data_IF_723193730041
#
_entry.id   IF_723193730041
#
_cell.length_a   1.000
_cell.length_b   1.000
_cell.length_c   1.000
_cell.angle_alpha   90.00
_cell.angle_beta   90.00
_cell.angle_gamma   90.00
#
_symmetry.space_group_name_H-M   'P 1'
#
loop_
_entity.id
_entity.type
_entity.pdbx_description
1 polymer ?
#
# COMPACT_ATOMS: atom_id res chain seq x y z
N UNK A 1 -21.69 8.30 14.98
CA UNK A 1 -21.64 7.23 13.80
C UNK A 1 -22.19 5.79 14.19
N UNK A 2 -22.77 5.38 12.71
CA UNK A 2 -23.58 4.72 12.83
C UNK A 2 -22.79 3.56 13.12
N UNK A 3 -23.59 2.14 13.68
CA UNK A 3 -22.60 0.57 14.50
C UNK A 3 -22.01 0.58 12.55
N UNK A 4 -23.01 0.40 11.83
CA UNK A 4 -22.40 0.22 10.07
C UNK A 4 -21.14 0.79 9.87
N UNK A 5 -20.74 2.16 10.03
CA UNK A 5 -19.83 2.75 9.61
C UNK A 5 -18.03 2.15 11.01
N UNK A 6 -18.78 2.01 12.16
CA UNK A 6 -18.06 1.51 12.91
C UNK A 6 -17.42 0.27 12.65
N UNK A 7 -18.30 -0.50 11.79
CA UNK A 7 -18.05 -2.52 11.54
C UNK A 7 -16.84 -2.72 10.56
N UNK A 8 -17.46 -1.25 9.75
CA UNK A 8 -16.58 -0.87 8.05
C UNK A 8 -15.14 -0.13 8.48
N UNK A 9 -14.84 0.70 9.38
CA UNK A 9 -13.49 1.04 9.61
C UNK A 9 -13.03 -0.05 10.58
N UNK A 10 -13.23 -0.84 11.16
CA UNK A 10 -13.00 -1.71 11.89
C UNK A 10 -12.24 -3.20 11.02
N UNK A 11 -12.80 -3.12 10.00
CA UNK A 11 -12.37 -4.07 8.81
C UNK A 11 -11.31 -3.82 7.67
N UNK A 12 -11.43 -2.19 7.57
CA UNK A 12 -10.51 -1.80 6.86
C UNK A 12 -9.06 -1.44 7.85
N UNK A 13 -9.36 -1.05 9.09
CA UNK A 13 -7.95 -1.35 9.86
C UNK A 13 -7.96 -2.94 9.91
N UNK A 14 -8.45 -3.39 10.70
CA UNK A 14 -7.92 -4.88 10.55
C UNK A 14 -7.06 -5.65 9.61
N UNK A 15 -7.70 -4.94 7.96
CA UNK A 15 -7.14 -5.58 6.90
C UNK A 15 -5.94 -4.46 6.58
N UNK A 16 -5.74 -3.55 7.13
CA UNK A 16 -4.64 -2.76 6.98
C UNK A 16 -3.25 -3.21 8.18
N UNK A 17 -3.99 -3.71 9.38
CA UNK A 17 -2.61 -3.85 10.10
C UNK A 17 -2.69 -5.37 9.98
N UNK A 18 -3.17 -6.22 9.18
CA UNK A 18 -2.90 -7.95 8.65
C UNK A 18 -1.80 -7.35 8.01
N UNK A 19 -2.40 -6.29 6.84
CA UNK A 19 -1.04 -5.86 5.49
C UNK A 19 0.34 -5.01 6.04
N UNK A 20 -0.51 -4.38 7.26
CA UNK A 20 0.94 -3.85 8.03
C UNK A 20 1.80 -5.08 8.58
N UNK A 21 0.94 -6.23 9.56
CA UNK A 21 2.19 -7.10 10.25
C UNK A 21 3.05 -8.35 9.34
N UNK A 22 2.47 -8.02 8.31
CA UNK A 22 2.80 -8.96 7.28
C UNK A 22 3.77 -8.52 6.90
N UNK A 23 4.07 -6.80 6.29
CA UNK A 23 5.14 -6.06 5.63
C UNK A 23 5.78 -5.75 7.14
N UNK A 24 5.71 -5.70 8.73
CA UNK A 24 6.59 -5.56 9.40
C UNK A 24 7.25 -6.30 9.49
N UNK A 25 6.87 -7.99 9.28
CA UNK A 25 8.25 -8.82 9.12
C UNK A 25 9.39 -8.07 8.90
N UNK A 26 9.62 -7.31 7.94
CA UNK A 26 11.03 -6.58 8.01
C UNK A 26 11.44 -5.14 9.12
N UNK A 27 10.77 -5.01 9.97
CA UNK A 27 11.09 -4.15 10.49
C UNK A 27 12.37 -4.80 11.87
N UNK A 28 12.04 -5.90 12.13
CA UNK A 28 13.02 -6.67 12.66
C UNK A 28 14.59 -6.67 11.64
N UNK A 29 14.14 -6.76 10.49
CA UNK A 29 15.26 -6.80 9.55
C UNK A 29 16.20 -5.24 9.80
N UNK A 30 15.51 -4.10 10.08
CA UNK A 30 15.25 -2.81 10.51
C UNK A 30 17.00 -3.01 11.41
N UNK A 31 16.56 -3.45 12.17
CA UNK A 31 17.38 -3.47 13.29
C UNK A 31 18.62 -4.58 12.79
N UNK A 32 18.61 -5.50 12.33
CA UNK A 32 19.34 -6.43 11.40
C UNK A 32 20.79 -5.35 10.45
N UNK A 33 19.88 -4.81 9.65
CA UNK A 33 20.52 -3.52 9.12
C UNK A 33 21.33 -2.32 9.52
N UNK A 34 21.13 -1.93 10.84
CA UNK A 34 22.31 -1.00 11.37
C UNK A 34 23.37 -1.47 12.04
N UNK A 35 23.17 -3.08 12.03
CA UNK A 35 24.22 -4.14 12.73
C UNK A 35 25.47 -4.20 11.04
N UNK A 36 24.80 -4.50 9.98
CA UNK A 36 25.72 -4.37 8.73
C UNK A 36 26.31 -3.00 8.21
N UNK A 37 24.93 -2.17 8.71
CA UNK A 37 25.90 -0.47 8.18
C UNK A 37 27.26 -0.14 9.40
N UNK A 38 27.50 -1.13 10.35
CA UNK A 38 28.40 -0.62 11.38
C UNK A 38 29.84 -1.68 10.35
N UNK A 39 29.85 -2.70 9.69
CA UNK A 39 30.48 -3.52 9.84
C UNK A 39 31.45 -3.29 8.56
N UNK A 40 31.36 -2.05 7.52
CA UNK A 40 31.76 -1.76 6.12
C UNK A 40 32.97 -2.51 5.76
N UNK A 41 33.32 -2.91 5.18
CA UNK A 41 34.44 -3.41 4.65
C UNK A 41 34.87 -3.58 3.20
N UNK A 42 36.05 -3.44 2.64
CA UNK A 42 35.62 -3.00 0.60
C UNK A 42 35.43 -4.14 -0.02
N UNK A 43 34.96 -5.32 0.00
CA UNK A 43 33.92 -6.11 -0.91
C UNK A 43 32.72 -6.55 -1.22
N UNK A 44 32.07 -5.34 -0.42
CA UNK A 44 30.38 -5.48 -0.08
C UNK A 44 30.02 -4.24 -0.54
N UNK A 45 30.49 -4.15 -1.56
CA UNK A 45 29.39 -2.98 -2.63
C UNK A 45 28.72 -3.50 -3.33
N UNK A 46 28.36 -4.19 -3.59
CA UNK A 46 27.55 -4.27 -4.92
C UNK A 46 26.26 -5.12 -4.68
N UNK A 47 26.39 -5.90 -3.21
CA UNK A 47 24.86 -6.39 -2.87
C UNK A 47 24.48 -5.73 -1.53
N UNK A 48 25.41 -4.53 -1.47
CA UNK A 48 24.78 -3.61 -0.05
C UNK A 48 24.04 -2.83 -1.08
N UNK A 49 24.30 -2.02 -2.21
CA UNK A 49 23.21 -1.62 -3.28
C UNK A 49 22.04 -1.80 -3.48
N UNK A 50 21.55 -2.80 -3.56
CA UNK A 50 20.78 -4.11 -3.90
C UNK A 50 19.88 -3.89 -2.44
N UNK A 51 20.53 -4.51 -1.43
CA UNK A 51 19.73 -4.58 -0.18
C UNK A 51 19.66 -3.28 0.33
N UNK A 52 20.14 -2.48 0.13
CA UNK A 52 19.67 -0.96 0.79
C UNK A 52 18.50 -0.19 0.23
N UNK A 53 18.71 -0.09 -1.64
CA UNK A 53 17.83 0.51 -1.74
C UNK A 53 16.41 -0.56 -2.32
N UNK A 54 16.63 -1.78 -1.85
CA UNK A 54 15.31 -2.88 -1.01
C UNK A 54 14.57 -2.10 -0.25
N UNK A 55 15.39 -1.40 1.13
CA UNK A 55 14.72 -1.18 2.09
C UNK A 55 14.73 -0.13 2.42
N UNK A 56 15.06 1.27 1.16
CA UNK A 56 14.46 2.16 1.57
C UNK A 56 13.20 2.01 0.35
N UNK A 57 13.01 1.28 -0.20
CA UNK A 57 12.00 1.34 -1.14
C UNK A 57 10.58 0.31 0.20
N UNK A 58 11.21 -0.09 0.80
CA UNK A 58 9.90 -0.37 1.95
C UNK A 58 9.74 0.57 2.93
N UNK A 59 10.56 1.20 3.31
CA UNK A 59 10.64 2.22 3.84
C UNK A 59 9.75 3.52 3.48
N UNK A 60 9.70 3.80 1.93
CA UNK A 60 8.69 4.42 1.52
C UNK A 60 7.79 3.62 1.67
N UNK A 61 7.15 2.46 1.00
CA UNK A 61 6.06 1.75 1.39
C UNK A 61 5.08 1.76 2.29
N UNK A 62 6.10 1.66 3.83
CA UNK A 62 5.84 2.17 4.75
C UNK A 62 4.96 3.22 5.50
N UNK A 63 5.81 4.37 4.78
CA UNK A 63 5.33 5.67 4.71
C UNK A 63 3.91 5.92 4.26
N UNK A 64 3.34 5.33 3.16
CA UNK A 64 2.40 5.17 2.35
C UNK A 64 1.43 4.80 2.89
N UNK A 65 1.51 3.68 3.41
CA UNK A 65 0.16 3.04 4.59
C UNK A 65 0.41 3.65 5.62
N UNK A 66 0.88 4.43 6.18
CA UNK A 66 0.71 5.26 7.50
C UNK A 66 -0.38 6.27 6.97
N UNK A 67 -0.53 7.04 6.05
CA UNK A 67 -0.73 7.68 5.48
C UNK A 67 -2.41 7.33 5.13
N UNK A 68 -2.37 6.27 4.67
CA UNK A 68 -3.54 5.39 4.14
C UNK A 68 -4.23 5.34 5.26
N UNK A 69 -3.51 4.78 6.51
CA UNK A 69 -4.05 4.47 7.99
C UNK A 69 -5.13 5.60 8.72
N UNK A 70 -4.30 6.40 8.22
CA UNK A 70 -4.47 7.48 9.13
C UNK A 70 -5.95 8.23 8.04
N UNK A 71 -5.79 8.32 6.74
CA UNK A 71 -7.32 8.65 5.89
C UNK A 71 -8.36 7.53 6.06
N UNK A 72 -8.29 6.62 6.32
CA UNK A 72 -9.34 5.74 7.00
C UNK A 72 -9.96 5.72 8.30
N UNK A 73 -8.91 6.59 9.03
CA UNK A 73 -9.12 6.75 10.43
C UNK A 73 -9.94 7.98 10.11
N UNK A 74 -9.92 8.59 9.44
CA UNK A 74 -10.61 10.24 9.66
C UNK A 74 -12.13 10.11 8.61
N UNK A 75 -12.02 9.15 7.59
CA UNK A 75 -12.97 9.52 6.00
C UNK A 75 -14.20 9.13 6.73
N UNK A 76 -15.17 9.11 5.58
CA UNK A 76 -16.20 8.70 5.76
C UNK A 76 -17.01 7.88 4.42
N UNK A 77 -16.90 6.59 4.60
CA UNK A 77 -17.16 5.63 3.40
C UNK A 77 -18.24 4.89 3.62
N UNK A 78 -19.02 4.89 2.61
CA UNK A 78 -19.77 4.23 2.27
C UNK A 78 -19.59 2.27 2.25
N UNK A 79 -20.49 1.37 2.73
CA UNK A 79 -19.78 -0.36 2.86
C UNK A 79 -19.85 -0.74 1.47
N UNK A 80 -20.57 0.09 -0.21
CA UNK A 80 -19.70 -0.60 -0.93
C UNK A 80 -18.43 -0.15 -0.92
N UNK A 81 -18.04 0.81 -1.21
CA UNK A 81 -16.95 1.42 -1.41
C UNK A 81 -15.55 0.86 -0.58
N UNK A 82 -16.10 0.53 0.71
CA UNK A 82 -14.85 0.19 1.64
C UNK A 82 -14.63 -1.28 1.38
N UNK A 83 -15.99 -2.40 0.99
CA UNK A 83 -15.61 -3.41 0.30
C UNK A 83 -14.92 -3.44 -0.76
N UNK A 84 -14.31 -2.92 -1.93
CA UNK A 84 -13.60 -2.10 -2.84
C UNK A 84 -12.36 -2.24 -1.92
N UNK A 85 -12.13 -1.66 -1.15
CA UNK A 85 -10.92 -1.21 -0.82
C UNK A 85 -10.09 -2.26 0.05
N UNK A 86 -11.39 -3.11 0.97
CA UNK A 86 -10.82 -4.58 1.45
C UNK A 86 -10.31 -5.15 0.64
N UNK A 87 -11.00 -5.75 -0.30
CA UNK A 87 -10.75 -7.05 -1.72
C UNK A 87 -9.45 -6.21 -2.49
N UNK A 88 -9.18 -4.96 -2.65
CA UNK A 88 -8.23 -4.49 -2.84
C UNK A 88 -6.54 -4.79 -2.04
N UNK A 89 -7.33 -4.28 -0.72
CA UNK A 89 -5.80 -4.44 0.51
C UNK A 89 -5.43 -5.89 0.76
N UNK A 90 -6.77 -6.90 0.46
CA UNK A 90 -6.33 -8.56 0.69
C UNK A 90 -5.36 -9.09 -0.65
N UNK A 91 -5.45 -8.35 -2.07
CA UNK A 91 -4.91 -9.30 -3.55
C UNK A 91 -3.47 -8.48 -2.91
N UNK A 92 -3.35 -7.47 -2.37
CA UNK A 92 -1.96 -5.98 -2.51
C UNK A 92 -1.50 -7.48 -1.31
N UNK A 93 -2.24 -7.89 -0.51
CA UNK A 93 -1.31 -8.59 0.62
C UNK A 93 -0.27 -9.81 -0.14
N UNK A 94 -1.62 -10.43 -1.00
CA UNK A 94 -1.25 -11.71 -1.89
C UNK A 94 0.29 -11.74 -2.30
N UNK A 95 0.70 -10.49 -3.19
CA UNK A 95 1.57 -10.09 -4.07
C UNK A 95 2.55 -9.64 -3.52
N UNK A 96 2.96 -9.49 -2.18
CA UNK A 96 3.93 -8.82 -1.48
C UNK A 96 5.35 -9.02 -1.55
N UNK A 97 5.43 -10.59 -2.09
CA UNK A 97 6.83 -11.33 -1.94
C UNK A 97 7.84 -10.33 -2.55
N UNK A 98 9.23 -10.80 -1.84
CA UNK A 98 10.56 -10.79 -2.88
C UNK A 98 10.22 -11.01 -4.17
N UNK A 99 9.97 -12.18 -4.77
CA UNK A 99 10.06 -12.55 -5.91
C UNK A 99 8.85 -12.06 -7.11
N UNK A 100 7.95 -11.09 -6.62
CA UNK A 100 7.03 -10.85 -7.59
C UNK A 100 6.98 -9.49 -7.87
N UNK A 101 7.42 -8.86 -8.59
CA UNK A 101 7.51 -7.21 -9.23
C UNK A 101 6.15 -6.30 -8.78
N UNK A 102 5.00 -7.62 -8.62
CA UNK A 102 3.63 -7.06 -8.47
C UNK A 102 3.16 -6.03 -9.67
N UNK A 103 3.79 -6.23 -10.96
CA UNK A 103 3.70 -5.23 -12.78
C UNK A 103 1.91 -5.22 -12.63
N UNK A 104 1.46 -6.87 -12.32
CA UNK A 104 -0.16 -6.96 -12.65
C UNK A 104 -1.10 -6.42 -12.05
N UNK A 105 -0.59 -6.16 -10.54
CA UNK A 105 -1.64 -4.94 -9.52
C UNK A 105 -1.46 -3.41 -10.12
N UNK A 106 -0.62 -3.34 -10.93
CA UNK A 106 -0.56 -2.04 -11.47
C UNK A 106 -1.63 -1.95 -12.33
N UNK A 107 -1.72 -2.55 -13.39
CA UNK A 107 -2.90 -2.77 -14.18
C UNK A 107 -4.43 -3.15 -14.06
N UNK A 108 -4.42 -3.92 -12.52
CA UNK A 108 -5.67 -4.30 -12.11
C UNK A 108 -6.34 -2.83 -11.43
N UNK A 109 -5.34 -2.13 -10.68
CA UNK A 109 -5.77 -0.81 -10.04
C UNK A 109 -6.10 0.47 -11.01
N UNK A 110 -5.53 0.51 -12.20
CA UNK A 110 -5.48 1.10 -12.91
C UNK A 110 -7.58 0.63 -13.38
N UNK A 111 -7.34 -0.52 -13.83
CA UNK A 111 -8.88 -1.12 -14.02
C UNK A 111 -9.54 -0.30 -13.19
N UNK A 112 -9.69 -0.63 -12.18
CA UNK A 112 -10.41 -0.31 -10.73
C UNK A 112 -10.89 1.32 -11.06
N UNK A 113 -9.73 2.22 -11.08
CA UNK A 113 -9.54 3.77 -11.25
C UNK A 113 -10.66 4.00 -12.67
N UNK A 114 -10.40 3.27 -13.80
CA UNK A 114 -11.35 3.53 -15.25
C UNK A 114 -12.88 3.32 -14.64
N UNK A 115 -12.68 2.35 -14.47
CA UNK A 115 -14.39 2.27 -13.72
C UNK A 115 -15.19 2.89 -12.51
N UNK A 116 -14.08 3.48 -11.76
CA UNK A 116 -14.90 5.21 -11.09
C UNK A 116 -15.13 6.04 -11.83
N UNK A 117 -14.06 6.36 -12.81
CA UNK A 117 -14.00 7.26 -13.97
C UNK A 117 -15.23 7.17 -14.77
N UNK A 118 -15.57 6.18 -15.53
CA UNK A 118 -16.85 6.21 -15.74
C UNK A 118 -18.60 5.93 -15.05
N UNK A 119 -18.63 6.04 -13.92
CA UNK A 119 -19.37 6.04 -12.75
C UNK A 119 -20.38 7.27 -13.19
N UNK A 120 -21.67 7.11 -12.93
CA UNK A 120 -22.22 8.55 -13.16
C UNK A 120 -21.83 9.40 -12.10
N UNK A 121 -22.06 11.16 -12.09
CA UNK A 121 -21.30 12.11 -11.33
C UNK A 121 -22.14 11.81 -9.97
N UNK A 122 -21.34 11.98 -8.93
CA UNK A 122 -22.06 12.37 -7.71
C UNK A 122 -23.46 13.23 -7.69
N UNK A 123 -24.24 12.93 -7.07
CA UNK A 123 -25.45 13.76 -7.12
C UNK A 123 -25.37 14.40 -5.72
N UNK A 124 -24.84 14.23 -4.86
CA UNK A 124 -24.97 15.05 -3.72
C UNK A 124 -23.20 14.94 -2.79
N UNK A 125 -23.02 15.79 -2.29
CA UNK A 125 -21.61 16.47 -1.74
C UNK A 125 -21.24 15.52 -0.87
N UNK A 126 -22.38 14.97 -0.01
CA UNK A 126 -21.46 13.45 0.69
C UNK A 126 -20.96 11.97 -0.18
N UNK A 127 -21.69 12.03 -1.31
CA UNK A 127 -21.09 11.29 -2.31
C UNK A 127 -19.98 11.90 -3.14
N UNK A 128 -20.12 13.26 -3.06
CA UNK A 128 -18.80 13.33 -4.10
C UNK A 128 -17.37 12.91 -2.84
N UNK A 129 -17.37 13.54 -1.36
CA UNK A 129 -16.83 13.01 -0.31
C UNK A 129 -16.11 11.99 -0.49
N UNK A 130 -16.99 10.50 -0.39
CA UNK A 130 -17.04 9.58 0.16
C UNK A 130 -16.26 9.44 -1.81
N UNK A 131 -16.74 9.21 -2.48
CA UNK A 131 -15.80 9.18 -3.63
C UNK A 131 -14.63 9.50 -3.88
N UNK A 132 -14.27 10.72 -3.64
CA UNK A 132 -13.04 11.70 -3.58
C UNK A 132 -11.95 10.80 -2.26
N UNK A 133 -12.35 10.40 -1.47
CA UNK A 133 -11.40 9.98 -0.23
C UNK A 133 -11.29 8.20 -1.04
N UNK A 134 -12.16 7.79 -1.30
CA UNK A 134 -11.49 6.39 -2.36
C UNK A 134 -10.99 6.07 -3.08
N UNK A 135 -11.16 7.34 -4.43
CA UNK A 135 -10.10 7.52 -5.17
C UNK A 135 -9.09 8.08 -4.68
N UNK A 136 -8.99 8.46 -3.88
CA UNK A 136 -7.13 8.99 -2.92
C UNK A 136 -6.48 7.66 -2.26
N UNK A 137 -7.30 6.85 -1.46
CA UNK A 137 -6.66 5.72 -1.14
C UNK A 137 -6.49 4.61 -2.33
N UNK A 138 -6.96 4.82 -3.52
CA UNK A 138 -6.45 3.80 -4.23
C UNK A 138 -5.35 4.48 -5.02
N UNK A 139 -5.42 5.84 -5.19
CA UNK A 139 -4.21 6.31 -5.77
C UNK A 139 -3.17 6.08 -4.95
N UNK A 140 -2.97 6.23 -3.83
CA UNK A 140 -1.95 5.90 -2.28
C UNK A 140 -1.71 4.06 -2.79
N UNK A 141 -2.51 3.45 -2.74
CA UNK A 141 -2.17 1.93 -3.58
C UNK A 141 -1.58 1.95 -4.34
N UNK A 142 -1.95 2.58 -5.56
CA UNK A 142 -1.22 2.42 -6.72
C UNK A 142 0.16 2.85 -6.84
N UNK A 143 0.36 3.96 -5.65
CA UNK A 143 2.20 4.64 -5.59
C UNK A 143 2.87 3.42 -4.69
N UNK A 144 2.06 2.43 -3.83
CA UNK A 144 2.47 1.99 -2.99
C UNK A 144 3.09 0.78 -4.02
N UNK A 145 2.19 0.46 -4.99
CA UNK A 145 2.90 -0.93 -5.79
C UNK A 145 3.95 -0.16 -6.49
N UNK A 146 3.71 0.88 -7.44
CA UNK A 146 4.72 1.52 -8.47
C UNK A 146 5.96 1.87 -7.74
N UNK A 147 6.30 2.35 -6.49
CA UNK A 147 7.97 2.20 -5.58
C UNK A 147 8.36 0.67 -5.89
N UNK A 148 7.53 -0.32 -5.52
CA UNK A 148 8.18 -1.59 -5.85
C UNK A 148 8.72 -1.74 -7.47
N UNK A 149 7.53 -1.71 -8.18
CA UNK A 149 7.58 -1.62 -9.44
C UNK A 149 8.59 -1.22 -10.69
N UNK A 150 9.17 0.25 -9.64
CA UNK A 150 10.26 1.00 -10.52
C UNK A 150 11.56 0.29 -9.50
N UNK A 151 11.52 -0.35 -8.58
CA UNK A 151 12.49 -0.98 -7.88
C UNK A 151 13.29 -2.27 -8.67
N UNK A 152 12.17 -3.22 -8.75
CA UNK A 152 12.56 -3.60 -9.64
C UNK A 152 13.15 -3.96 -10.96
N UNK A 153 12.29 -3.01 -11.69
CA UNK A 153 13.07 -2.29 -13.26
C UNK A 153 13.68 -2.12 -12.90
N UNK A 154 14.55 -1.75 -11.78
CA UNK A 154 16.19 -1.13 -11.49
C UNK A 154 17.08 -2.02 -11.33
N UNK A 155 16.32 -2.96 -10.58
CA UNK A 155 18.07 -4.11 -9.54
C UNK A 155 17.11 -5.45 -9.94
N UNK A 156 15.87 -5.52 -10.63
CA UNK A 156 16.09 -7.20 -10.60
C UNK A 156 16.29 -8.02 -12.00
N UNK A 157 17.71 -8.01 -11.99
CA UNK A 157 18.65 -8.72 -13.32
C UNK A 157 19.21 -9.40 -12.36
#
# INVERSE_FOLDING_TARGET
MSISQRTTKLILATCLACFLAYFLNLSSLEEALKLVYLDHSDHLFHQTDYHIHYFEMRQRQSRILRNMAQQINTCHLAVSESLILAQLFSKIAGQLSQTNPASDLLDEIERYLEVFRNRSLPKTRDEFETRATLLQLLREAKTFIQVKVDFYQKYGQ
#
